data_IF_956440184109
#
_entry.id   IF_956440184109
#
_cell.length_a   1.000
_cell.length_b   1.000
_cell.length_c   1.000
_cell.angle_alpha   90.00
_cell.angle_beta   90.00
_cell.angle_gamma   90.00
#
_symmetry.space_group_name_H-M   'P 1'
#
loop_
_entity.id
_entity.type
_entity.pdbx_description
1 polymer ?
#
# COMPACT_ATOMS: atom_id res chain seq x y z
N UNK A 1 10.00 -14.76 -3.23
CA UNK A 1 10.76 -14.84 -4.15
C UNK A 1 10.62 -13.06 -4.62
N UNK A 2 9.26 -12.71 -5.09
CA UNK A 2 9.33 -11.57 -5.56
C UNK A 2 9.89 -10.13 -5.46
N UNK A 3 8.67 -10.33 -3.94
CA UNK A 3 9.73 -8.83 -2.93
C UNK A 3 10.95 -8.76 -2.80
N UNK A 4 11.62 -9.79 -2.49
CA UNK A 4 13.14 -9.78 -2.59
C UNK A 4 13.81 -9.57 -3.61
N UNK A 5 13.67 -9.91 -4.83
CA UNK A 5 13.70 -9.32 -6.01
C UNK A 5 13.80 -8.12 -6.63
N UNK A 6 12.53 -7.76 -6.14
CA UNK A 6 12.64 -5.64 -5.93
C UNK A 6 13.60 -5.22 -5.38
N UNK A 7 13.64 -5.33 -4.20
CA UNK A 7 14.26 -4.93 -2.86
C UNK A 7 15.93 -4.82 -3.65
N UNK A 8 16.29 -6.10 -4.06
CA UNK A 8 17.26 -6.40 -4.49
C UNK A 8 18.00 -5.34 -6.15
N UNK A 9 16.69 -5.10 -6.75
CA UNK A 9 16.60 -4.18 -7.51
C UNK A 9 16.62 -2.58 -7.17
N UNK A 10 16.56 -2.47 -5.82
CA UNK A 10 16.96 -1.15 -5.46
C UNK A 10 15.20 -0.21 -5.33
N UNK A 11 14.43 -1.35 -4.99
CA UNK A 11 12.64 -0.40 -4.80
C UNK A 11 12.36 -0.96 -3.52
N UNK A 12 12.35 -0.06 -2.89
CA UNK A 12 11.98 0.51 -1.45
C UNK A 12 10.44 -0.13 -1.17
N UNK A 13 10.72 -0.90 -0.39
CA UNK A 13 9.13 -2.03 -0.23
C UNK A 13 8.53 -1.42 1.50
N UNK A 14 6.94 -1.33 1.09
CA UNK A 14 6.73 -1.21 2.89
C UNK A 14 5.28 -1.89 2.93
N UNK A 15 4.96 -2.06 4.13
CA UNK A 15 3.95 -2.49 4.11
C UNK A 15 2.61 -1.85 5.37
N UNK A 16 1.64 -1.54 5.04
CA UNK A 16 0.25 -0.69 5.37
C UNK A 16 -0.40 -1.50 5.98
N UNK A 17 -1.08 -1.31 7.04
CA UNK A 17 -2.35 -2.52 7.30
C UNK A 17 -3.10 -1.44 8.50
N UNK A 18 -4.49 -1.25 8.29
CA UNK A 18 -5.14 -0.61 9.60
C UNK A 18 -5.44 -1.52 10.74
N UNK A 19 -5.06 -2.76 10.76
CA UNK A 19 -5.07 -3.55 11.39
C UNK A 19 -4.09 -3.61 12.52
N UNK A 20 -4.10 -4.04 13.28
CA UNK A 20 -3.36 -4.43 14.63
C UNK A 20 -2.97 -6.20 14.35
N UNK A 21 -1.73 -6.16 13.40
CA UNK A 21 -1.75 -7.29 13.15
C UNK A 21 -0.26 -8.22 13.09
N UNK A 22 0.37 -8.80 14.30
CA UNK A 22 1.79 -8.84 14.15
C UNK A 22 2.08 -10.12 13.41
N UNK A 23 1.34 -10.51 12.62
CA UNK A 23 1.69 -11.07 11.78
C UNK A 23 2.50 -10.74 10.41
N UNK A 24 1.89 -9.32 10.10
CA UNK A 24 2.46 -8.18 9.30
C UNK A 24 3.69 -8.47 9.64
N UNK A 25 4.11 -8.02 11.04
CA UNK A 25 5.81 -7.75 11.37
C UNK A 25 6.13 -8.79 11.17
N UNK A 26 6.16 -10.05 11.93
CA UNK A 26 6.78 -11.13 11.83
C UNK A 26 7.06 -11.44 10.37
N UNK A 27 6.55 -10.96 9.33
CA UNK A 27 6.57 -11.51 7.53
C UNK A 27 7.36 -10.18 7.25
N UNK A 28 7.38 -8.94 7.19
CA UNK A 28 7.75 -8.25 7.34
C UNK A 28 9.72 -8.26 7.58
N UNK A 29 10.08 -8.74 8.86
CA UNK A 29 11.14 -9.24 9.45
C UNK A 29 12.02 -10.59 8.44
N UNK A 30 10.67 -11.08 8.35
CA UNK A 30 11.51 -12.55 8.00
C UNK A 30 11.76 -12.06 6.13
N UNK A 31 11.14 -10.92 5.45
CA UNK A 31 11.41 -10.59 4.37
C UNK A 31 12.45 -9.24 4.76
N UNK A 32 12.66 -9.27 5.48
CA UNK A 32 13.85 -7.94 5.39
C UNK A 32 13.35 -6.52 5.21
N UNK A 33 11.91 -6.44 4.85
CA UNK A 33 11.17 -5.18 4.24
C UNK A 33 11.38 -4.24 6.18
N UNK A 34 11.98 -3.20 5.45
CA UNK A 34 12.14 -2.03 6.41
C UNK A 34 11.20 -1.09 7.45
N UNK A 35 9.96 -0.94 5.78
CA UNK A 35 9.08 0.23 6.54
C UNK A 35 7.75 -0.54 6.68
N UNK A 36 7.12 -0.85 7.91
CA UNK A 36 5.91 -1.72 8.27
C UNK A 36 4.93 -0.28 9.05
N UNK A 37 3.90 -0.07 8.88
CA UNK A 37 2.65 0.78 9.15
C UNK A 37 1.69 -0.18 9.89
N UNK A 38 1.55 -0.53 11.23
CA UNK A 38 0.63 -1.09 11.82
C UNK A 38 -0.54 0.15 12.26
N UNK A 39 -1.96 -0.64 12.47
CA UNK A 39 -2.70 0.66 13.09
C UNK A 39 -2.90 1.51 12.68
N UNK A 40 -2.81 1.40 11.05
CA UNK A 40 -2.65 3.27 10.28
C UNK A 40 -4.25 3.45 9.80
N UNK A 41 -4.56 5.04 10.53
CA UNK A 41 -6.04 5.62 10.71
C UNK A 41 -6.03 5.99 8.98
N UNK A 42 -5.44 6.33 8.64
CA UNK A 42 -5.15 7.05 7.05
C UNK A 42 -3.71 5.90 6.67
N UNK A 43 -3.62 5.69 5.85
CA UNK A 43 -2.53 5.15 4.49
C UNK A 43 -2.08 6.02 3.78
N UNK A 44 -3.60 6.73 3.75
CA UNK A 44 -2.81 8.52 2.39
C UNK A 44 -1.87 8.74 3.43
N UNK A 45 -1.84 9.51 4.56
CA UNK A 45 -1.27 10.16 5.29
C UNK A 45 0.57 9.40 5.48
N UNK A 46 0.40 7.73 5.24
CA UNK A 46 1.10 7.77 6.01
C UNK A 46 2.38 7.46 4.74
N UNK A 47 1.75 7.12 3.50
CA UNK A 47 2.24 6.80 2.33
C UNK A 47 2.90 8.55 2.14
N UNK A 48 2.07 9.45 1.73
CA UNK A 48 2.74 10.98 1.55
C UNK A 48 3.61 11.16 2.47
N UNK A 49 3.93 10.60 4.09
CA UNK A 49 5.14 10.77 4.99
C UNK A 49 6.10 9.96 4.65
N UNK A 50 5.86 8.78 4.65
CA UNK A 50 7.21 8.06 4.08
C UNK A 50 7.67 8.20 2.68
N UNK A 51 7.24 8.86 1.16
CA UNK A 51 7.48 9.53 0.39
C UNK A 51 8.40 10.64 0.79
N UNK A 52 7.58 11.41 1.32
CA UNK A 52 8.77 12.86 1.94
C UNK A 52 9.41 11.99 2.44
N UNK A 53 9.84 11.29 3.17
CA UNK A 53 10.88 10.61 3.98
C UNK A 53 11.91 10.44 3.58
N UNK A 54 11.62 9.66 2.51
CA UNK A 54 12.46 9.08 1.34
C UNK A 54 12.42 10.14 -0.16
N UNK A 55 12.35 10.47 0.20
CA UNK A 55 12.51 12.58 -0.99
C UNK A 55 12.39 11.43 -2.44
N UNK A 56 10.92 10.69 -2.51
CA UNK A 56 10.28 10.25 -3.50
C UNK A 56 8.89 10.42 -3.84
N UNK A 57 8.63 10.98 -5.14
CA UNK A 57 7.90 11.67 -5.66
C UNK A 57 6.22 10.45 -5.89
N UNK A 58 4.94 11.15 -5.23
CA UNK A 58 4.06 10.01 -5.62
C UNK A 58 4.21 9.58 -6.73
N UNK A 59 4.12 9.83 -7.72
CA UNK A 59 4.32 9.28 -9.31
C UNK A 59 5.27 8.13 -9.62
N UNK A 60 5.89 7.77 -8.36
CA UNK A 60 7.21 6.67 -8.64
C UNK A 60 6.89 5.72 -7.76
N UNK A 61 5.62 6.02 -7.31
CA UNK A 61 5.34 4.99 -5.80
C UNK A 61 4.22 3.99 -7.24
N UNK A 62 4.40 2.74 -6.70
CA UNK A 62 3.21 1.69 -6.83
C UNK A 62 2.36 1.31 -5.96
N UNK A 63 1.08 1.03 -5.69
CA UNK A 63 0.60 0.44 -4.65
C UNK A 63 -0.59 -0.23 -4.91
N UNK A 64 -0.21 -1.37 -4.16
CA UNK A 64 -1.03 -2.68 -4.25
C UNK A 64 -1.79 -3.13 -2.73
N UNK A 65 -2.91 -3.26 -3.43
CA UNK A 65 -4.33 -3.53 -2.57
C UNK A 65 -5.40 -5.09 -2.74
N UNK A 66 -5.94 -5.71 -2.04
CA UNK A 66 -6.88 -6.36 -2.22
C UNK A 66 -8.39 -5.89 -2.17
N UNK A 67 -8.46 -4.85 -1.74
CA UNK A 67 -9.84 -4.08 -0.92
C UNK A 67 -10.04 -2.57 -1.35
N UNK A 68 -11.51 -2.20 -1.62
CA UNK A 68 -11.91 -1.51 -2.21
C UNK A 68 -11.89 0.00 -1.50
N UNK A 69 -11.30 -0.01 0.10
CA UNK A 69 -11.34 1.06 0.76
C UNK A 69 -10.47 2.00 1.14
N UNK A 70 -9.25 1.69 -0.32
CA UNK A 70 -8.43 2.12 -0.60
C UNK A 70 -8.12 3.19 -1.72
N UNK A 71 -9.06 3.91 -2.21
CA UNK A 71 -9.27 4.45 -3.39
C UNK A 71 -8.63 5.63 -2.95
N UNK A 72 -8.11 5.98 -1.38
CA UNK A 72 -7.79 7.53 -1.61
C UNK A 72 -6.26 7.32 -1.42
N UNK A 73 -5.65 6.42 -1.64
CA UNK A 73 -4.20 6.58 -1.47
C UNK A 73 -4.09 6.10 -3.11
N UNK A 74 -4.64 4.99 -3.47
CA UNK A 74 -4.57 4.65 -5.08
C UNK A 74 -4.61 6.02 -5.92
N UNK A 75 -5.65 6.65 -6.02
CA UNK A 75 -5.56 8.07 -6.71
C UNK A 75 -4.30 8.96 -7.23
N UNK A 76 -3.27 8.75 -5.81
CA UNK A 76 -2.37 9.42 -5.84
C UNK A 76 -1.60 8.72 -6.56
N UNK A 77 -1.39 7.92 -7.01
CA UNK A 77 0.46 7.02 -7.56
C UNK A 77 0.18 7.08 -8.52
N UNK A 78 1.44 6.45 -9.07
CA UNK A 78 1.85 6.59 -10.64
C UNK A 78 1.65 5.41 -11.39
N UNK A 79 1.41 4.04 -10.32
CA UNK A 79 0.72 2.39 -11.16
C UNK A 79 0.06 2.36 -9.93
N UNK A 80 -1.29 1.96 -10.42
CA UNK A 80 -2.58 0.90 -9.20
C UNK A 80 -2.78 -0.35 -9.36
N UNK A 81 -2.44 -1.15 -8.75
CA UNK A 81 -2.72 -2.52 -9.48
C UNK A 81 -4.13 -2.87 -8.06
N UNK A 82 -5.07 -2.42 -8.18
CA UNK A 82 -5.98 -4.02 -7.35
C UNK A 82 -6.30 -4.62 -8.00
N UNK A 83 -6.00 -6.12 -7.02
CA UNK A 83 -6.04 -7.44 -7.22
C UNK A 83 -7.67 -7.61 -7.27
N UNK A 84 -7.89 -7.89 -8.63
CA UNK A 84 -9.26 -8.58 -9.05
C UNK A 84 -10.05 -9.49 -8.60
N UNK A 85 -10.23 -9.30 -7.34
CA UNK A 85 -11.42 -10.28 -6.30
C UNK A 85 -12.35 -9.54 -6.37
N UNK A 86 -12.74 -8.28 -5.80
CA UNK A 86 -13.81 -7.34 -5.78
C UNK A 86 -15.08 -7.79 -6.27
N UNK A 87 -15.56 -8.59 -5.05
CA UNK A 87 -17.30 -8.56 -5.51
C UNK A 87 -17.84 -6.97 -5.15
N UNK A 88 -18.41 -7.10 -6.70
CA UNK A 88 -18.88 -5.58 -6.98
C UNK A 88 -19.97 -5.45 -5.84
N UNK A 89 -20.26 -4.93 -4.73
CA UNK A 89 -21.90 -4.12 -4.44
C UNK A 89 -21.35 -2.62 -4.49
N UNK A 90 -20.85 -2.11 -5.33
CA UNK A 90 -21.03 -0.94 -6.02
C UNK A 90 -22.39 -0.59 -6.24
N UNK A 91 -23.64 0.17 -4.82
CA UNK A 91 -24.20 0.80 -5.19
C UNK A 91 -23.53 1.99 -6.48
N UNK A 92 -24.72 1.91 -7.28
CA UNK A 92 -24.16 2.76 -8.24
C UNK A 92 -25.46 3.99 -7.74
N UNK A 93 -25.12 4.93 -6.98
CA UNK A 93 -25.70 6.26 -6.77
C UNK A 93 -25.45 6.94 -8.21
N UNK A 94 -27.11 6.21 -8.51
CA UNK A 94 -27.39 7.25 -9.51
C UNK A 94 -27.81 8.64 -9.65
N UNK A 95 -27.25 9.23 -10.26
CA UNK A 95 -27.80 10.66 -10.45
C UNK A 95 -28.65 11.44 -9.27
N UNK A 96 -28.37 12.54 -9.49
CA UNK A 96 -28.77 14.02 -9.57
C UNK A 96 -27.89 15.46 -9.32
#
# INVERSE_FOLDING_TARGET
>A
MGLTLLMRAGIEIAFLTSENSPIVEVRAKKLGIKHVFINCRSKKQVVEDLTNQLSLPLRKVAYMEDDVNDEAPMRLMGLETAYKNIYKSTKIHSNE
#
